data_IF_608832544714
#
_entry.id   IF_608832544714
#
_cell.length_a   1.000
_cell.length_b   1.000
_cell.length_c   1.000
_cell.angle_alpha   90.00
_cell.angle_beta   90.00
_cell.angle_gamma   90.00
#
_symmetry.space_group_name_H-M   'P 1'
#
loop_
_entity.id
_entity.type
_entity.pdbx_description
1 polymer ?
#
# COMPACT_ATOMS: atom_id res chain seq x y z
N UNK A 1 -10.04 22.92 12.87
CA UNK A 1 -9.12 22.32 13.44
C UNK A 1 -9.72 21.17 13.54
N UNK A 2 -9.45 19.87 12.98
CA UNK A 2 -10.45 18.94 12.41
C UNK A 2 -10.07 17.91 13.78
N UNK A 3 -10.90 17.20 14.14
CA UNK A 3 -10.82 16.79 15.67
C UNK A 3 -10.35 15.18 15.24
N UNK A 4 -9.38 14.65 16.12
CA UNK A 4 -8.84 13.16 15.61
C UNK A 4 -9.82 11.98 16.57
N UNK A 5 -11.08 11.89 15.48
CA UNK A 5 -12.03 10.42 15.73
C UNK A 5 -11.25 9.30 15.84
N UNK A 6 -11.66 9.17 17.06
CA UNK A 6 -11.33 8.20 17.91
C UNK A 6 -10.92 6.91 17.14
N UNK A 7 -9.67 6.42 16.98
CA UNK A 7 -9.62 5.40 16.15
C UNK A 7 -9.92 3.86 17.14
N UNK A 8 -11.05 3.50 16.53
CA UNK A 8 -11.32 1.73 16.86
C UNK A 8 -10.11 1.09 15.61
N UNK A 9 -9.42 0.07 15.90
CA UNK A 9 -8.67 -0.33 15.07
C UNK A 9 -9.22 -0.39 13.75
N UNK A 10 -8.41 0.36 12.75
CA UNK A 10 -8.74 0.90 11.70
C UNK A 10 -8.26 -0.76 10.98
N UNK A 11 -9.51 -1.42 10.41
CA UNK A 11 -9.23 -2.45 9.68
C UNK A 11 -8.10 -1.83 8.58
N UNK A 12 -7.51 -2.66 7.77
CA UNK A 12 -6.79 -1.87 6.21
C UNK A 12 -7.45 -2.01 5.14
N UNK A 13 -7.21 -0.69 5.12
CA UNK A 13 -8.39 -0.32 3.32
C UNK A 13 -7.62 -1.43 2.20
N UNK A 14 -8.71 -2.21 1.66
CA UNK A 14 -8.83 -2.35 0.72
C UNK A 14 -8.50 -1.84 -1.05
N UNK A 15 -7.20 -1.10 -1.44
CA UNK A 15 -6.66 -0.51 -2.62
C UNK A 15 -7.12 -1.29 -3.85
N UNK A 16 -7.73 -1.00 -4.79
CA UNK A 16 -7.85 -1.32 -5.94
C UNK A 16 -6.99 -0.56 -6.91
N UNK A 17 -5.97 -1.34 -7.68
CA UNK A 17 -5.32 -0.53 -8.79
C UNK A 17 -6.12 -0.42 -10.14
N UNK A 18 -6.99 -0.86 -10.50
CA UNK A 18 -7.83 0.26 -11.09
C UNK A 18 -7.06 -0.96 -12.60
N UNK A 19 -6.80 0.06 -13.66
CA UNK A 19 -6.03 -0.44 -15.41
C UNK A 19 -4.78 -0.64 -14.45
N UNK A 20 -4.07 -1.69 -14.77
CA UNK A 20 -2.63 -2.03 -14.54
C UNK A 20 -1.44 -0.97 -15.54
N UNK A 21 -2.10 -0.71 -16.91
CA UNK A 21 -1.06 0.06 -17.47
C UNK A 21 -1.08 1.80 -17.10
N UNK A 22 -2.06 1.70 -16.59
CA UNK A 22 -2.26 3.36 -16.00
C UNK A 22 -1.14 3.67 -15.01
N UNK A 23 -1.11 4.51 -14.43
CA UNK A 23 -0.39 5.28 -13.10
C UNK A 23 -1.01 4.83 -11.62
N UNK A 24 -1.98 4.10 -11.25
CA UNK A 24 -2.53 3.52 -9.93
C UNK A 24 -1.42 2.75 -9.55
N UNK A 25 -0.29 1.53 -9.66
CA UNK A 25 0.77 1.56 -9.34
C UNK A 25 2.05 2.19 -8.64
N UNK A 26 2.20 3.56 -9.58
CA UNK A 26 3.16 4.60 -9.01
C UNK A 26 2.53 5.10 -7.83
N UNK A 27 1.35 5.57 -7.81
CA UNK A 27 0.77 6.01 -7.06
C UNK A 27 0.59 5.61 -5.35
N UNK A 28 0.35 4.33 -5.84
CA UNK A 28 -0.01 3.34 -4.81
C UNK A 28 1.69 3.43 -3.95
N UNK A 29 2.62 2.78 -4.83
CA UNK A 29 3.96 3.41 -4.22
C UNK A 29 4.48 4.15 -3.39
N UNK A 30 4.12 5.31 -4.28
CA UNK A 30 4.22 6.67 -3.94
C UNK A 30 4.15 6.66 -2.45
N UNK A 31 1.99 6.44 -2.33
CA UNK A 31 1.88 6.58 -1.07
C UNK A 31 2.37 5.33 -0.09
N UNK A 32 2.88 4.48 -0.50
CA UNK A 32 2.85 4.15 0.69
C UNK A 32 4.41 4.00 1.15
N UNK A 33 5.60 4.72 0.67
CA UNK A 33 6.87 5.13 0.55
C UNK A 33 6.72 6.55 1.35
N UNK A 34 5.52 7.10 1.34
CA UNK A 34 5.47 8.81 2.21
C UNK A 34 4.42 8.32 3.13
N UNK A 35 4.31 7.08 3.82
CA UNK A 35 2.96 6.44 4.82
C UNK A 35 3.08 7.37 5.95
N UNK A 36 3.95 7.10 6.17
CA UNK A 36 4.80 8.18 7.65
C UNK A 36 4.15 9.49 7.84
N UNK A 37 5.23 10.01 6.29
CA UNK A 37 4.68 11.78 6.39
C UNK A 37 3.27 12.13 6.07
N UNK A 38 2.25 11.31 5.38
CA UNK A 38 1.24 11.28 5.06
C UNK A 38 0.33 10.94 5.83
N UNK A 39 0.63 10.33 6.99
CA UNK A 39 -0.34 9.65 8.25
C UNK A 39 -0.95 8.32 7.63
N UNK A 40 -0.74 8.10 6.99
CA UNK A 40 -1.95 7.10 6.22
C UNK A 40 -1.94 5.72 7.08
N UNK A 41 -3.35 5.39 6.72
CA UNK A 41 -3.88 4.17 7.73
C UNK A 41 -2.98 3.18 6.90
N UNK A 42 -3.19 1.44 7.40
CA UNK A 42 -2.51 0.74 6.68
C UNK A 42 -3.28 0.55 5.98
N UNK A 43 -3.37 -0.12 4.49
CA UNK A 43 -4.00 -0.71 3.69
C UNK A 43 -3.04 -1.70 2.39
N UNK A 44 -4.00 -2.50 1.89
CA UNK A 44 -3.32 -3.77 1.08
C UNK A 44 -4.27 -3.10 -0.48
N UNK A 45 -3.01 -4.00 -1.18
CA UNK A 45 -3.24 -3.64 -2.46
C UNK A 45 -3.73 -4.98 -3.23
N UNK A 46 -5.07 -4.98 -3.68
CA UNK A 46 -5.81 -6.15 -4.69
C UNK A 46 -4.97 -6.09 -5.71
N UNK A 47 -3.98 -7.21 -6.25
CA UNK A 47 -3.61 -7.58 -7.41
C UNK A 47 -2.11 -8.42 -7.54
N UNK A 48 -1.59 -7.94 -8.43
CA UNK A 48 -0.50 -9.20 -8.63
C UNK A 48 0.61 -8.31 -8.33
N UNK A 49 1.56 -8.87 -7.19
CA UNK A 49 2.83 -9.00 -6.76
C UNK A 49 3.86 -8.22 -7.76
N UNK A 50 4.04 -9.23 -8.67
CA UNK A 50 4.58 -9.17 -9.73
C UNK A 50 5.01 -8.30 -10.64
N UNK A 51 3.50 -7.32 -10.81
CA UNK A 51 2.87 -6.01 -11.95
C UNK A 51 4.11 -5.02 -10.64
N UNK A 52 3.40 -4.81 -9.49
CA UNK A 52 4.05 -3.57 -8.83
C UNK A 52 5.99 -3.92 -8.22
N UNK A 53 6.01 -4.87 -8.12
CA UNK A 53 8.02 -5.13 -8.00
C UNK A 53 8.28 -4.60 -9.56
N UNK A 54 7.60 -4.92 -10.88
CA UNK A 54 8.39 -4.55 -11.85
C UNK A 54 8.22 -3.02 -12.01
N UNK A 55 6.88 -2.64 -11.87
CA UNK A 55 6.98 -0.99 -11.18
C UNK A 55 7.40 -0.29 -10.40
N UNK A 56 8.09 -0.82 -9.60
CA UNK A 56 9.14 -0.48 -8.06
C UNK A 56 10.19 -0.27 -9.02
N UNK A 57 10.68 -1.21 -9.54
CA UNK A 57 12.24 -1.43 -10.28
C UNK A 57 12.29 -0.33 -11.62
N UNK A 58 11.11 -0.45 -12.16
CA UNK A 58 11.23 0.84 -13.37
C UNK A 58 10.93 2.20 -12.95
N UNK A 59 10.62 2.56 -11.54
CA UNK A 59 10.69 3.98 -10.91
C UNK A 59 12.00 4.27 -10.10
N UNK A 60 12.58 3.09 -9.85
CA UNK A 60 13.97 3.22 -9.14
C UNK A 60 13.45 3.35 -7.66
N UNK A 61 12.34 2.62 -7.25
CA UNK A 61 12.00 2.83 -5.82
C UNK A 61 12.43 1.55 -4.87
N UNK A 62 12.74 1.69 -3.78
CA UNK A 62 13.32 0.38 -2.39
C UNK A 62 12.03 0.57 -2.02
N UNK A 63 10.77 -0.57 -2.55
CA UNK A 63 9.48 -1.35 -1.38
C UNK A 63 9.93 -2.25 -1.81
N UNK A 64 9.86 -2.96 -0.60
CA UNK A 64 9.39 -4.41 -0.47
C UNK A 64 8.19 -4.83 -0.43
N UNK A 65 7.96 -6.20 -1.39
CA UNK A 65 6.23 -6.71 -1.57
C UNK A 65 6.52 -7.59 -0.71
N UNK A 66 4.94 -7.44 -0.18
CA UNK A 66 4.62 -8.65 0.28
C UNK A 66 3.45 -9.54 0.00
N UNK A 67 3.15 -10.48 -0.28
CA UNK A 67 1.83 -11.37 -0.85
C UNK A 67 1.46 -12.41 0.35
N UNK A 68 0.50 -11.50 1.16
CA UNK A 68 -0.30 -11.58 2.17
C UNK A 68 -1.45 -11.76 2.51
N UNK A 69 -2.10 -12.27 3.02
CA UNK A 69 -3.98 -12.44 3.67
C UNK A 69 -4.15 -11.26 3.96
N UNK A 70 -5.39 -10.45 3.79
CA UNK A 70 -6.10 -8.88 4.45
C UNK A 70 -5.79 -9.46 5.73
N UNK A 71 -5.45 -10.18 6.77
CA UNK A 71 -5.70 -10.27 8.27
C UNK A 71 -3.67 -9.87 8.14
N UNK A 72 -3.12 -10.33 7.39
CA UNK A 72 -2.02 -10.02 8.08
C UNK A 72 -1.35 -8.59 7.29
N UNK A 73 -2.04 -7.92 6.24
CA UNK A 73 -2.25 -6.91 5.99
C UNK A 73 -1.06 -5.84 6.31
N UNK A 74 -1.97 -5.77 7.88
CA UNK A 74 -1.37 -4.78 8.69
C UNK A 74 -0.19 -4.63 9.40
N UNK A 75 0.04 -6.02 9.67
CA UNK A 75 1.52 -6.35 10.24
C UNK A 75 2.81 -6.16 9.30
N UNK A 76 2.11 -6.53 7.84
CA UNK A 76 3.48 -6.41 7.25
C UNK A 76 3.38 -4.59 6.84
N UNK A 77 2.59 -3.64 6.41
CA UNK A 77 2.56 -2.35 6.00
C UNK A 77 3.59 -1.69 6.53
N UNK A 78 3.86 -1.90 7.53
CA UNK A 78 5.10 -1.18 8.81
C UNK A 78 6.57 -1.29 7.53
N UNK A 79 6.63 -2.45 7.09
CA UNK A 79 8.06 -3.53 6.60
C UNK A 79 8.05 -3.57 5.10
N UNK A 80 7.10 -3.73 4.29
CA UNK A 80 6.53 -4.42 3.14
C UNK A 80 5.57 -3.24 2.69
N UNK A 81 4.85 -3.17 1.55
CA UNK A 81 3.68 -3.11 0.59
C UNK A 81 2.56 -4.11 0.28
N UNK A 82 1.79 -4.73 1.33
CA UNK A 82 1.21 -6.07 1.33
C UNK A 82 0.35 -5.89 -0.28
N UNK A 83 0.30 -6.98 -0.35
CA UNK A 83 -0.20 -7.05 -1.79
C UNK A 83 -1.25 -8.40 -1.66
N UNK A 84 -2.74 -8.55 -2.28
CA UNK A 84 -3.40 -9.48 -1.61
C UNK A 84 -3.82 -9.92 -2.98
#
# INVERSE_FOLDING_TARGET
>A
MAEPSAACPAKPLALTLGEPAGIGPDITIAAWLRRRELNLPAFYLLGDEGLIARRAKALGADVRIAAVSPSEAEAAFTEALPVV
#
